data_IF_245239331484
#
_entry.id   IF_245239331484
#
_cell.length_a   1.000
_cell.length_b   1.000
_cell.length_c   1.000
_cell.angle_alpha   90.00
_cell.angle_beta   90.00
_cell.angle_gamma   90.00
#
_symmetry.space_group_name_H-M   'P 1'
#
loop_
_entity.id
_entity.type
_entity.pdbx_description
1 polymer ?
#
# COMPACT_ATOMS: atom_id res chain seq x y z
N UNK A 1 18.01 -2.95 -28.26
CA UNK A 1 17.27 -2.53 -26.79
C UNK A 1 18.05 -1.39 -26.64
N UNK A 2 17.47 -0.64 -25.66
CA UNK A 2 18.03 0.67 -25.06
C UNK A 2 18.66 -0.05 -23.86
N UNK A 3 19.88 0.72 -23.52
CA UNK A 3 20.74 0.56 -21.87
C UNK A 3 19.45 0.56 -21.23
N UNK A 4 19.44 -0.08 -20.01
CA UNK A 4 18.11 -0.10 -18.48
C UNK A 4 18.85 1.34 -18.07
N UNK A 5 17.94 2.27 -17.71
CA UNK A 5 17.89 3.63 -16.81
C UNK A 5 17.03 3.88 -16.20
N UNK A 6 17.39 4.80 -15.11
CA UNK A 6 16.33 5.36 -14.21
C UNK A 6 15.57 6.48 -14.96
N UNK A 7 14.46 6.32 -14.87
CA UNK A 7 13.55 7.16 -15.90
C UNK A 7 13.08 7.96 -15.27
N UNK A 8 12.51 8.09 -13.93
CA UNK A 8 11.78 8.71 -12.95
C UNK A 8 12.37 8.64 -11.48
N UNK A 9 12.42 9.47 -10.40
CA UNK A 9 12.60 9.30 -9.00
C UNK A 9 11.77 9.70 -8.16
N UNK A 10 10.93 9.22 -7.42
CA UNK A 10 9.78 9.96 -6.17
C UNK A 10 9.82 9.64 -4.94
N UNK A 11 9.46 10.67 -4.54
CA UNK A 11 9.67 11.05 -2.87
C UNK A 11 8.37 10.86 -2.63
N UNK A 12 7.94 10.63 -1.46
CA UNK A 12 6.78 10.60 -0.87
C UNK A 12 6.73 10.89 0.81
N UNK A 13 7.03 12.56 0.54
CA UNK A 13 7.29 12.97 2.14
C UNK A 13 6.55 12.62 3.55
N UNK A 14 5.21 12.34 3.63
CA UNK A 14 4.47 11.83 4.73
C UNK A 14 4.16 10.43 3.81
N UNK A 15 4.21 9.54 4.71
CA UNK A 15 3.57 8.41 5.05
C UNK A 15 1.77 8.42 4.35
N UNK A 16 1.89 7.38 3.14
CA UNK A 16 0.30 7.52 2.45
C UNK A 16 0.10 8.78 1.62
N UNK A 17 0.78 10.15 2.22
CA UNK A 17 0.42 11.16 0.95
C UNK A 17 0.90 10.75 -0.31
N UNK A 18 0.54 11.91 -1.45
CA UNK A 18 1.02 11.99 -2.76
C UNK A 18 2.31 11.76 -2.58
N UNK A 19 3.22 11.62 -3.71
CA UNK A 19 4.02 11.71 -4.37
C UNK A 19 4.88 12.92 -5.33
N UNK A 20 6.19 13.50 -5.03
CA UNK A 20 6.80 14.54 -5.19
C UNK A 20 7.91 13.49 -6.78
N UNK A 21 7.70 13.76 -7.78
CA UNK A 21 8.40 13.75 -8.40
C UNK A 21 9.92 14.69 -8.78
N UNK A 22 11.09 14.12 -8.67
CA UNK A 22 12.33 14.69 -8.74
C UNK A 22 13.44 14.36 -9.77
N UNK A 23 14.13 15.07 -10.27
CA UNK A 23 14.75 14.78 -11.39
C UNK A 23 16.39 14.14 -11.06
N UNK A 24 16.82 14.87 -9.46
CA UNK A 24 17.43 13.96 -8.79
C UNK A 24 17.27 13.63 -7.43
N UNK A 25 18.11 12.82 -6.32
CA UNK A 25 17.82 12.47 -5.21
C UNK A 25 19.06 11.89 -4.88
N UNK A 26 19.35 12.61 -3.04
CA UNK A 26 20.44 12.22 -2.21
C UNK A 26 20.13 10.91 -1.99
N UNK A 27 20.30 9.31 -1.95
CA UNK A 27 20.39 8.20 -1.02
C UNK A 27 20.70 8.32 0.23
N UNK A 28 20.01 8.55 0.69
CA UNK A 28 20.72 8.05 2.42
C UNK A 28 20.44 6.43 2.37
N UNK A 29 21.09 6.14 3.34
CA UNK A 29 20.97 4.32 3.68
C UNK A 29 19.46 3.80 4.71
N UNK A 30 19.29 5.04 5.14
CA UNK A 30 17.59 5.22 5.34
C UNK A 30 16.51 5.35 4.23
N UNK A 31 17.07 5.37 2.74
CA UNK A 31 16.20 5.66 2.04
C UNK A 31 16.52 6.75 1.25
N UNK A 32 15.54 7.10 0.23
CA UNK A 32 15.83 8.85 -0.58
C UNK A 32 15.62 9.86 0.75
N UNK A 33 16.73 10.60 0.27
CA UNK A 33 15.99 12.28 1.17
C UNK A 33 14.85 12.38 0.82
N UNK A 34 13.92 13.13 2.28
CA UNK A 34 12.94 13.38 2.37
C UNK A 34 11.50 12.30 1.60
N UNK A 35 11.95 11.07 1.62
CA UNK A 35 11.05 10.07 1.31
C UNK A 35 10.97 9.25 2.69
N UNK A 36 8.88 9.57 3.07
CA UNK A 36 8.50 8.87 4.45
C UNK A 36 8.92 9.63 5.75
N UNK A 37 9.69 10.83 5.65
CA UNK A 37 10.13 11.44 6.86
C UNK A 37 9.22 11.37 8.02
N UNK A 38 8.20 11.61 7.37
CA UNK A 38 6.87 12.25 8.40
C UNK A 38 5.72 11.08 7.96
N UNK A 39 4.71 10.97 9.14
CA UNK A 39 3.95 10.02 9.00
C UNK A 39 2.61 10.52 10.16
N UNK A 40 1.36 10.56 9.83
CA UNK A 40 0.47 10.75 10.36
C UNK A 40 0.05 9.77 11.49
N UNK A 41 -0.40 9.88 12.76
CA UNK A 41 -0.64 8.80 13.65
C UNK A 41 -1.67 9.68 14.54
N UNK A 42 -2.39 8.58 15.46
CA UNK A 42 -3.20 8.91 16.58
C UNK A 42 -2.39 9.10 18.02
N UNK A 43 -3.15 9.32 18.65
CA UNK A 43 -2.65 10.05 20.12
C UNK A 43 -1.65 8.73 20.84
N UNK A 44 -1.92 7.64 20.50
CA UNK A 44 -1.32 6.35 20.91
C UNK A 44 0.00 6.30 20.24
N UNK A 45 0.34 6.70 19.31
CA UNK A 45 1.55 6.82 18.18
C UNK A 45 0.84 6.07 17.33
N UNK A 46 -0.28 4.93 16.52
CA UNK A 46 -0.40 3.91 16.00
C UNK A 46 -0.51 4.64 14.47
N UNK A 47 0.32 4.13 13.40
CA UNK A 47 -0.30 4.84 12.18
C UNK A 47 -1.19 5.12 11.34
N UNK A 48 -1.46 6.11 10.77
CA UNK A 48 -2.84 6.46 10.51
C UNK A 48 -2.50 6.21 8.54
N UNK A 49 -3.30 5.85 7.71
CA UNK A 49 -2.71 5.34 6.47
C UNK A 49 -3.78 5.49 5.18
N UNK A 50 -3.37 5.35 3.69
CA UNK A 50 -4.27 5.29 2.91
C UNK A 50 -5.23 4.47 2.85
N UNK A 51 -5.05 3.08 3.54
CA UNK A 51 -5.35 1.77 3.53
C UNK A 51 -7.37 2.22 4.63
N UNK A 52 -7.24 3.26 5.44
CA UNK A 52 -8.07 3.71 5.49
C UNK A 52 -8.62 4.96 5.28
N UNK A 53 -7.79 5.90 5.10
CA UNK A 53 -8.16 7.13 4.73
C UNK A 53 -8.15 7.54 3.14
N UNK A 54 -8.00 7.21 2.52
CA UNK A 54 -7.63 7.00 1.47
C UNK A 54 -7.85 8.21 0.22
N UNK A 55 -8.40 9.11 0.80
CA UNK A 55 -8.32 10.78 0.83
C UNK A 55 -6.78 10.93 0.99
N UNK A 56 -6.39 10.65 1.55
CA UNK A 56 -4.84 10.63 1.64
C UNK A 56 -3.67 11.32 0.67
N UNK A 57 -4.03 10.35 -0.16
CA UNK A 57 -3.11 10.13 -1.26
C UNK A 57 -3.57 11.86 -2.06
N UNK A 58 -4.63 12.29 -1.88
CA UNK A 58 -4.52 13.97 -2.73
C UNK A 58 -3.91 15.62 -1.95
N UNK A 59 -3.20 14.71 -0.88
CA UNK A 59 -2.27 15.84 -0.39
C UNK A 59 -1.12 16.08 -1.25
N UNK A 60 -1.33 17.05 -1.76
CA UNK A 60 0.18 17.62 -2.47
C UNK A 60 1.29 18.29 -1.85
N UNK A 61 2.53 17.60 -2.19
CA UNK A 61 3.66 18.60 -1.26
C UNK A 61 4.87 19.51 -1.88
N UNK A 62 4.97 20.25 -1.89
CA UNK A 62 5.81 21.24 -2.17
C UNK A 62 7.41 20.55 -1.30
N UNK A 63 8.70 20.34 -1.82
CA UNK A 63 10.13 20.67 -0.88
C UNK A 63 10.21 22.15 -0.90
N UNK A 64 10.78 22.35 0.45
CA UNK A 64 11.37 23.79 0.79
C UNK A 64 13.13 23.21 1.03
N UNK A 65 13.68 24.09 1.27
CA UNK A 65 15.47 23.85 1.91
C UNK A 65 15.22 23.82 3.34
N UNK A 66 14.20 23.93 4.09
CA UNK A 66 13.97 24.29 5.40
C UNK A 66 12.93 23.18 5.73
N UNK A 67 11.80 23.22 4.67
CA UNK A 67 10.36 22.49 4.99
C UNK A 67 9.83 21.99 4.23
N UNK A 68 8.61 22.14 4.39
CA UNK A 68 7.03 21.86 3.29
C UNK A 68 6.20 22.51 3.00
N UNK A 69 6.06 22.59 2.28
CA UNK A 69 4.24 23.15 1.64
C UNK A 69 3.86 21.92 1.44
N UNK A 70 2.47 21.86 2.20
CA UNK A 70 1.54 21.17 2.10
C UNK A 70 0.17 21.35 1.40
N UNK A 71 -0.74 20.80 0.21
CA UNK A 71 -1.55 21.47 -0.07
C UNK A 71 -2.82 20.52 -0.03
N UNK A 72 -3.79 20.77 -0.06
CA UNK A 72 -5.21 19.80 -0.13
C UNK A 72 -6.73 20.66 -0.90
N UNK A 73 -7.27 20.57 -1.37
CA UNK A 73 -8.65 20.85 -2.34
C UNK A 73 -9.13 21.18 -0.84
N UNK A 74 -9.79 22.60 -1.09
CA UNK A 74 -10.85 23.64 -0.04
C UNK A 74 -10.15 23.43 1.39
N UNK A 75 -8.09 23.57 1.64
CA UNK A 75 -7.48 24.01 2.51
C UNK A 75 -6.64 24.94 2.01
N UNK A 76 -6.35 26.16 3.08
CA UNK A 76 -5.04 27.11 2.60
C UNK A 76 -3.78 26.52 2.75
N UNK A 77 -2.97 26.91 2.13
CA UNK A 77 -1.47 25.53 2.04
C UNK A 77 -1.04 25.81 3.70
N UNK A 78 -0.63 24.78 3.69
CA UNK A 78 0.41 24.67 5.30
C UNK A 78 1.72 24.54 5.23
N UNK A 79 2.24 25.23 5.11
CA UNK A 79 3.59 25.58 5.35
C UNK A 79 4.72 24.91 7.21
N UNK A 80 5.26 24.16 6.42
CA UNK A 80 6.24 23.76 8.36
C UNK A 80 7.33 23.91 7.74
N UNK A 81 8.47 24.28 8.92
CA UNK A 81 9.83 24.23 8.91
C UNK A 81 10.48 23.39 9.95
N UNK A 82 11.27 22.44 9.50
CA UNK A 82 11.64 21.99 10.99
C UNK A 82 13.11 22.92 11.80
N UNK A 83 12.78 24.19 11.47
CA UNK A 83 12.95 25.04 13.11
C UNK A 83 12.14 25.37 13.97
N UNK A 84 10.52 25.06 13.67
CA UNK A 84 9.57 25.36 14.64
C UNK A 84 8.92 23.94 14.72
N UNK A 85 9.49 22.96 15.12
CA UNK A 85 9.07 21.60 15.37
C UNK A 85 9.75 21.53 16.70
N UNK A 86 8.67 21.36 17.83
CA UNK A 86 8.77 20.88 18.96
C UNK A 86 10.02 20.01 19.49
N UNK A 87 9.99 18.92 18.39
CA UNK A 87 10.91 17.89 18.43
C UNK A 87 10.76 17.14 19.97
N UNK A 88 9.58 16.96 20.52
CA UNK A 88 9.31 16.26 21.60
C UNK A 88 9.64 14.55 21.56
N UNK A 89 9.93 14.09 21.85
CA UNK A 89 10.07 12.26 21.84
C UNK A 89 8.63 12.22 22.23
N UNK A 90 8.05 11.12 21.03
CA UNK A 90 6.76 10.51 21.39
C UNK A 90 7.36 8.95 20.65
N UNK A 91 6.24 7.93 20.73
CA UNK A 91 5.90 6.92 20.31
C UNK A 91 5.25 6.95 19.06
N UNK A 92 6.18 6.35 18.39
CA UNK A 92 5.39 6.34 17.06
C UNK A 92 5.49 4.23 16.79
N UNK A 93 4.41 3.78 16.04
CA UNK A 93 4.23 2.89 15.74
C UNK A 93 4.20 2.31 14.25
N UNK A 94 4.79 1.52 13.40
CA UNK A 94 4.83 1.16 12.42
C UNK A 94 4.40 -0.64 11.99
N UNK A 95 3.47 -1.01 12.03
CA UNK A 95 3.03 -2.50 12.28
C UNK A 95 3.42 -3.00 13.33
N UNK A 96 4.08 -3.88 13.55
CA UNK A 96 4.85 -4.20 14.91
C UNK A 96 6.04 -3.50 15.40
N UNK A 97 6.70 -2.41 14.52
CA UNK A 97 7.52 -1.62 14.96
C UNK A 97 7.34 -0.48 16.20
N UNK A 98 7.40 -0.68 16.86
CA UNK A 98 7.63 0.59 17.96
C UNK A 98 8.95 1.37 18.09
N UNK A 99 9.13 2.78 18.11
CA UNK A 99 9.74 3.19 18.18
C UNK A 99 10.30 5.39 18.28
N UNK A 100 11.19 5.45 18.70
CA UNK A 100 11.00 7.11 18.96
C UNK A 100 10.82 7.74 17.86
N UNK A 101 9.66 9.01 17.45
CA UNK A 101 9.63 9.71 17.12
C UNK A 101 9.49 11.51 17.25
N UNK A 102 9.55 11.98 16.46
CA UNK A 102 9.91 13.63 17.19
C UNK A 102 8.27 14.18 16.48
N UNK A 103 7.63 15.25 17.72
CA UNK A 103 6.37 15.92 16.90
C UNK A 103 7.05 17.25 16.33
N UNK A 104 5.85 18.02 15.33
CA UNK A 104 6.06 18.89 14.83
C UNK A 104 5.27 20.03 15.46
N UNK A 105 4.49 20.58 14.59
CA UNK A 105 3.46 21.69 15.19
C UNK A 105 2.08 21.54 15.33
N UNK A 106 1.50 22.19 16.12
CA UNK A 106 -0.12 21.68 16.30
C UNK A 106 -1.07 21.95 15.21
N UNK A 107 -0.41 23.39 14.95
CA UNK A 107 -1.27 23.69 13.12
C UNK A 107 -1.03 22.28 12.45
N UNK A 108 -0.03 22.05 12.22
CA UNK A 108 0.41 20.42 10.75
C UNK A 108 -1.16 19.68 11.54
N UNK A 109 -1.18 19.38 12.79
CA UNK A 109 -1.34 18.13 13.94
C UNK A 109 -2.89 18.35 13.33
N UNK A 110 -3.97 19.97 13.71
CA UNK A 110 -4.91 20.54 13.15
C UNK A 110 -5.43 20.57 11.62
N UNK A 111 -4.39 20.90 10.65
CA UNK A 111 -4.64 21.00 9.55
C UNK A 111 -4.70 19.44 8.90
N UNK A 112 -3.62 18.54 8.89
CA UNK A 112 -4.03 17.06 8.87
C UNK A 112 -5.57 16.37 9.70
N UNK A 113 -5.71 16.70 10.98
CA UNK A 113 -6.75 16.14 11.38
C UNK A 113 -8.30 16.70 10.81
N UNK A 114 -8.24 18.26 10.60
CA UNK A 114 -9.61 18.40 9.39
C UNK A 114 -9.37 17.45 8.24
N UNK A 115 -8.45 17.17 7.66
CA UNK A 115 -8.40 16.30 6.53
C UNK A 115 -9.00 14.63 6.36
N UNK A 116 -8.29 14.12 7.73
CA UNK A 116 -8.82 12.74 8.05
C UNK A 116 -9.59 12.66 8.92
N UNK A 117 -10.79 13.74 9.31
CA UNK A 117 -11.79 13.88 9.94
C UNK A 117 -11.61 13.48 11.42
N UNK A 118 -10.62 13.04 12.10
CA UNK A 118 -10.44 12.53 13.62
C UNK A 118 -8.94 13.34 13.47
N UNK A 119 -8.69 13.34 15.58
CA UNK A 119 -7.34 14.01 15.33
C UNK A 119 -6.65 13.21 15.49
N UNK A 120 -5.38 13.58 14.81
CA UNK A 120 -4.17 13.07 14.39
C UNK A 120 -2.53 14.21 14.64
N UNK A 121 -1.72 13.38 14.51
CA UNK A 121 -0.41 14.20 15.00
C UNK A 121 0.23 13.67 13.67
N UNK A 122 1.09 14.94 13.10
CA UNK A 122 2.06 14.55 12.22
C UNK A 122 3.67 14.84 12.64
N UNK A 123 4.14 13.23 12.86
CA UNK A 123 5.08 13.63 13.71
C UNK A 123 6.28 12.54 12.62
N UNK A 124 7.57 13.31 12.86
CA UNK A 124 8.77 13.49 12.02
C UNK A 124 9.80 12.27 13.07
N UNK A 125 10.52 11.18 11.80
CA UNK A 125 10.90 10.49 12.49
C UNK A 125 12.57 10.67 12.70
N UNK A 126 12.72 12.67 13.03
CA UNK A 126 14.29 13.01 13.02
C UNK A 126 14.99 12.26 11.74
N UNK A 127 16.12 13.63 12.06
CA UNK A 127 17.24 14.07 10.82
C UNK A 127 18.24 12.11 10.23
N UNK A 128 17.65 11.75 11.60
CA UNK A 128 18.65 10.09 11.34
C UNK A 128 17.52 9.22 12.09
N UNK A 129 16.79 8.11 11.68
CA UNK A 129 15.76 7.30 12.13
C UNK A 129 15.96 6.84 13.36
N UNK A 130 15.49 6.50 14.23
CA UNK A 130 15.56 5.87 15.55
C UNK A 130 15.14 4.66 14.80
N UNK A 131 14.14 4.34 14.25
CA UNK A 131 13.71 2.60 13.48
C UNK A 131 14.86 1.83 13.21
N UNK A 132 15.62 0.67 13.87
CA UNK A 132 16.27 0.00 13.34
C UNK A 132 15.90 -0.92 12.97
N UNK A 133 15.91 -1.91 11.32
CA UNK A 133 15.66 -2.78 11.14
C UNK A 133 16.74 -4.14 11.02
N UNK A 134 16.78 -5.30 12.11
CA UNK A 134 18.20 -6.03 12.09
C UNK A 134 18.12 -6.85 10.89
N UNK A 135 17.19 -7.00 9.84
CA UNK A 135 16.78 -8.08 8.37
C UNK A 135 17.61 -6.99 7.63
N UNK A 136 17.76 -5.67 8.06
CA UNK A 136 18.45 -4.90 6.76
C UNK A 136 19.84 -4.43 7.11
N UNK A 137 19.86 -4.40 8.81
CA UNK A 137 21.43 -3.63 9.09
C UNK A 137 20.92 -2.03 9.66
N UNK A 138 20.38 -1.42 9.24
CA UNK A 138 19.85 0.33 9.27
C UNK A 138 19.43 0.79 9.55
N UNK A 139 19.24 1.57 10.14
CA UNK A 139 18.02 2.64 9.88
C UNK A 139 17.03 2.85 8.65
N UNK A 140 15.54 3.12 8.90
CA UNK A 140 14.39 3.02 8.10
C UNK A 140 13.28 4.39 9.04
N UNK A 141 12.60 5.10 7.49
CA UNK A 141 11.92 6.29 8.08
C UNK A 141 10.74 5.66 8.25
N UNK A 142 9.53 5.74 8.20
CA UNK A 142 8.16 5.38 8.24
C UNK A 142 7.68 4.52 6.85
N UNK A 143 9.05 4.20 6.16
CA UNK A 143 8.73 3.27 5.62
C UNK A 143 8.19 2.12 5.70
N UNK A 144 7.35 1.16 5.02
CA UNK A 144 6.59 0.02 5.54
C UNK A 144 7.84 -1.26 6.27
N UNK A 145 8.86 -1.70 5.11
CA UNK A 145 9.57 -2.79 5.65
C UNK A 145 11.39 -2.08 5.21
N UNK A 146 11.08 -1.67 4.07
CA UNK A 146 12.33 -1.45 2.77
C UNK A 146 12.25 0.14 2.68
N UNK A 147 13.65 0.51 2.64
CA UNK A 147 13.68 2.30 2.37
C UNK A 147 13.28 2.64 0.74
N UNK A 148 13.41 1.65 0.35
CA UNK A 148 13.25 2.35 -1.44
C UNK A 148 12.46 0.87 -2.10
N UNK A 149 11.81 1.49 -3.25
CA UNK A 149 11.01 0.08 -3.91
C UNK A 149 11.35 0.93 -5.32
N UNK A 150 11.65 -0.15 -6.15
CA UNK A 150 12.09 -0.17 -7.61
C UNK A 150 10.82 -1.24 -8.59
N UNK A 151 10.14 -0.23 -9.94
CA UNK A 151 9.22 -0.85 -10.95
C UNK A 151 10.12 -0.71 -12.22
N UNK A 152 9.90 -1.21 -13.17
CA UNK A 152 10.61 -1.22 -14.65
C UNK A 152 8.80 -0.56 -15.18
N UNK A 153 9.14 0.43 -15.98
CA UNK A 153 7.84 0.55 -17.25
C UNK A 153 7.44 -0.62 -17.75
N UNK A 154 8.38 -1.14 -18.57
CA UNK A 154 7.82 -2.56 -19.05
C UNK A 154 6.92 -3.32 -18.36
N UNK A 155 7.42 -3.26 -16.78
CA UNK A 155 6.42 -4.59 -16.28
C UNK A 155 4.95 -3.92 -15.76
N UNK A 156 4.89 -2.32 -16.19
CA UNK A 156 3.59 -1.57 -15.63
C UNK A 156 3.07 -1.55 -16.88
N UNK A 157 3.39 -1.62 -18.24
CA UNK A 157 2.99 -2.22 -20.05
C UNK A 157 2.24 -3.24 -19.63
N UNK A 158 2.92 -4.59 -19.31
CA UNK A 158 2.57 -5.86 -19.38
C UNK A 158 1.25 -5.56 -18.30
N UNK A 159 1.56 -5.11 -17.19
CA UNK A 159 0.30 -4.89 -16.21
C UNK A 159 -0.91 -4.71 -17.41
N UNK A 160 -0.49 -3.23 -17.69
CA UNK A 160 -1.80 -2.35 -18.37
C UNK A 160 -2.41 -3.43 -19.65
N UNK A 161 -1.07 -3.89 -20.10
CA UNK A 161 -1.98 -5.25 -21.18
C UNK A 161 -2.93 -5.62 -20.97
N UNK A 162 -2.72 -6.11 -19.71
CA UNK A 162 -3.76 -7.48 -19.05
C UNK A 162 -4.97 -6.95 -18.47
N UNK A 163 -4.79 -5.81 -18.11
CA UNK A 163 -6.22 -5.28 -17.18
C UNK A 163 -6.91 -4.56 -17.93
N UNK A 164 -8.35 -4.53 -17.44
CA UNK A 164 -9.33 -3.97 -18.14
C UNK A 164 -9.08 -2.23 -17.99
N UNK A 165 -8.77 -1.91 -17.07
CA UNK A 165 -8.24 -0.55 -16.75
C UNK A 165 -6.78 -0.48 -16.69
N UNK A 166 -6.57 1.13 -17.20
CA UNK A 166 -5.36 1.56 -17.46
C UNK A 166 -4.60 2.24 -16.05
N UNK A 167 -3.13 1.58 -15.96
CA UNK A 167 -2.92 2.02 -14.07
C UNK A 167 -1.86 2.52 -14.81
N UNK A 168 -1.08 3.75 -13.30
CA UNK A 168 -0.32 4.43 -13.60
C UNK A 168 0.90 3.89 -12.48
N UNK A 169 2.11 4.57 -12.51
CA UNK A 169 2.72 3.90 -11.73
C UNK A 169 3.09 4.88 -10.23
N UNK A 170 1.63 5.53 -10.23
CA UNK A 170 1.88 6.64 -8.75
C UNK A 170 1.36 5.01 -7.95
N UNK A 171 0.53 4.78 -7.96
CA UNK A 171 -0.73 4.04 -7.77
C UNK A 171 0.58 2.97 -6.43
N UNK A 172 1.54 2.61 -7.12
CA UNK A 172 2.42 1.36 -6.57
C UNK A 172 3.36 1.84 -5.96
N UNK A 173 3.26 3.39 -5.42
CA UNK A 173 4.34 4.24 -5.07
C UNK A 173 5.74 3.74 -4.52
N UNK A 174 6.27 3.80 -6.24
CA UNK A 174 7.74 3.53 -6.51
C UNK A 174 8.48 4.85 -6.49
N UNK A 175 10.00 4.32 -5.71
CA UNK A 175 10.70 5.48 -5.86
C UNK A 175 11.64 5.52 -6.98
N UNK A 176 12.12 4.46 -7.52
CA UNK A 176 12.64 4.36 -8.35
C UNK A 176 12.13 3.95 -10.05
N UNK A 177 11.89 4.27 -11.08
CA UNK A 177 11.42 3.53 -11.98
C UNK A 177 12.37 3.19 -13.18
N UNK A 178 12.77 2.22 -13.24
CA UNK A 178 13.68 1.77 -14.62
C UNK A 178 13.11 1.81 -15.92
N UNK A 179 13.41 2.08 -17.20
CA UNK A 179 13.36 2.12 -18.70
C UNK A 179 13.82 1.39 -19.07
N UNK A 180 13.66 0.87 -20.67
CA UNK A 180 14.61 0.14 -20.86
C UNK A 180 14.96 -1.35 -20.22
N UNK A 181 14.13 -1.96 -20.19
CA UNK A 181 14.12 -3.53 -19.70
C UNK A 181 12.89 -4.14 -20.24
N UNK A 182 13.24 -5.53 -20.42
CA UNK A 182 11.91 -6.23 -20.79
C UNK A 182 10.95 -6.19 -19.31
N UNK A 183 9.53 -6.90 -19.82
CA UNK A 183 8.28 -7.11 -18.42
C UNK A 183 9.16 -7.93 -17.11
N UNK A 184 9.28 -7.43 -16.53
CA UNK A 184 9.49 -7.95 -14.77
C UNK A 184 11.03 -8.48 -14.79
N UNK A 185 11.90 -7.65 -16.01
CA UNK A 185 13.30 -7.97 -15.92
C UNK A 185 13.92 -7.76 -14.40
N UNK A 186 13.46 -6.66 -13.22
CA UNK A 186 13.99 -6.29 -12.13
C UNK A 186 14.13 -7.67 -10.99
N UNK A 187 13.20 -8.56 -11.62
CA UNK A 187 12.54 -9.70 -10.41
C UNK A 187 14.21 -10.63 -10.56
N UNK A 188 14.55 -10.43 -11.65
CA UNK A 188 16.11 -11.40 -11.54
C UNK A 188 17.58 -10.51 -10.96
N UNK A 189 17.25 -9.19 -11.14
CA UNK A 189 18.26 -8.74 -10.25
C UNK A 189 18.84 -8.99 -8.91
N UNK A 190 19.87 -9.06 -8.40
CA UNK A 190 20.30 -8.99 -6.92
C UNK A 190 20.86 -7.98 -6.78
N UNK A 191 22.05 -7.63 -7.39
CA UNK A 191 22.62 -6.17 -7.38
C UNK A 191 22.31 -5.29 -8.46
N UNK A 192 22.28 -4.18 -7.93
CA UNK A 192 22.71 -3.37 -9.52
C UNK A 192 23.61 -2.03 -8.71
N UNK A 193 23.74 -0.93 -10.06
CA UNK A 193 24.72 0.23 -9.78
C UNK A 193 23.52 1.24 -10.61
N UNK A 194 23.02 2.48 -9.76
CA UNK A 194 22.60 3.95 -10.33
C UNK A 194 23.35 4.94 -9.72
N UNK A 195 24.28 5.11 -11.11
CA UNK A 195 25.20 6.50 -10.93
C UNK A 195 26.11 5.72 -10.19
N UNK A 196 26.27 6.51 -9.10
CA UNK A 196 27.55 6.02 -7.71
C UNK A 196 26.96 5.08 -7.02
N UNK A 197 25.63 4.76 -6.82
CA UNK A 197 24.98 4.16 -5.65
C UNK A 197 25.17 2.87 -6.00
N UNK A 198 24.99 1.76 -5.26
CA UNK A 198 24.90 0.30 -5.65
C UNK A 198 23.70 -0.12 -4.57
N UNK A 199 22.54 -0.69 -5.18
CA UNK A 199 21.49 -1.04 -4.21
C UNK A 199 21.47 -2.83 -4.40
N UNK A 200 21.30 -3.40 -3.02
CA UNK A 200 20.63 -4.42 -3.30
C UNK A 200 19.46 -4.71 -3.22
N UNK A 201 18.90 -5.83 -4.39
CA UNK A 201 17.55 -5.92 -4.38
C UNK A 201 17.03 -7.14 -3.56
N UNK A 202 16.19 -6.94 -2.18
CA UNK A 202 15.99 -7.71 -1.09
C UNK A 202 14.92 -8.55 -1.94
N UNK A 203 14.11 -8.32 -2.22
CA UNK A 203 12.71 -9.56 -1.95
C UNK A 203 11.50 -8.83 -2.54
N UNK A 204 10.91 -9.11 -3.58
CA UNK A 204 9.67 -8.92 -3.97
C UNK A 204 8.84 -8.20 -3.38
N UNK A 205 7.74 -6.79 -3.68
CA UNK A 205 7.13 -6.45 -3.28
C UNK A 205 5.43 -6.84 -3.01
N UNK A 206 5.52 -7.43 -2.00
CA UNK A 206 4.03 -7.49 -1.75
C UNK A 206 2.44 -6.61 -1.94
N UNK A 207 2.04 -6.17 -2.73
CA UNK A 207 0.91 -5.60 -3.05
C UNK A 207 -0.18 -5.53 -1.53
N UNK A 208 -0.98 -4.37 -1.18
CA UNK A 208 -1.92 -4.05 -0.42
C UNK A 208 -2.86 -3.33 -1.27
N UNK A 209 -4.03 -3.02 -0.15
CA UNK A 209 -5.15 -2.40 -0.96
C UNK A 209 -5.25 -0.79 -1.01
N UNK A 210 -4.32 -0.45 -0.87
CA UNK A 210 -3.31 0.47 -1.38
C UNK A 210 -3.45 1.27 -2.29
N UNK A 211 -2.81 0.22 -3.27
CA UNK A 211 -2.77 -0.18 -5.08
C UNK A 211 -3.60 0.43 -5.72
N UNK A 212 -5.32 0.14 -4.69
CA UNK A 212 -6.47 -0.05 -5.48
C UNK A 212 -7.33 1.47 -5.16
N UNK A 213 -6.20 2.35 -4.60
CA UNK A 213 -6.78 3.56 -4.56
C UNK A 213 -6.83 4.43 -6.03
N UNK A 214 -7.67 5.18 -6.38
CA UNK A 214 -7.89 6.19 -7.27
C UNK A 214 -7.07 7.20 -6.93
N UNK A 215 -5.41 7.79 -7.53
CA UNK A 215 -4.92 8.83 -6.64
C UNK A 215 -5.46 10.41 -6.89
N UNK A 216 -6.60 10.27 -7.66
CA UNK A 216 -6.78 11.20 -8.07
C UNK A 216 -7.85 12.01 -6.89
N UNK A 217 -8.92 10.48 -6.90
CA UNK A 217 -10.26 11.01 -6.06
C UNK A 217 -9.98 10.55 -5.36
N UNK A 218 -9.43 10.29 -4.51
CA UNK A 218 -8.86 9.55 -3.35
C UNK A 218 -9.67 8.53 -2.25
N UNK A 219 -10.37 7.44 -3.33
CA UNK A 219 -11.19 6.79 -2.78
C UNK A 219 -10.80 5.22 -3.55
N UNK A 220 -11.20 4.06 -2.83
CA UNK A 220 -10.99 2.93 -3.52
C UNK A 220 -11.64 2.68 -4.76
N UNK A 221 -10.76 1.57 -5.58
CA UNK A 221 -11.77 1.41 -6.81
C UNK A 221 -12.54 0.15 -6.47
N UNK A 222 -13.88 0.02 -7.05
CA UNK A 222 -14.93 -0.98 -7.18
C UNK A 222 -14.17 -2.13 -7.45
N UNK A 223 -13.69 -1.59 -8.85
CA UNK A 223 -13.42 -2.98 -9.46
C UNK A 223 -12.01 -3.85 -8.52
N UNK A 224 -11.30 -3.29 -7.50
CA UNK A 224 -10.20 -4.01 -7.36
C UNK A 224 -9.08 -3.69 -7.69
N UNK A 225 -9.17 -3.31 -9.21
CA UNK A 225 -7.75 -2.92 -9.83
C UNK A 225 -6.95 -2.55 -9.56
N UNK A 226 -5.56 -2.54 -9.29
CA UNK A 226 -4.86 -3.30 -10.04
C UNK A 226 -4.66 -5.12 -9.55
N UNK A 227 -4.90 -4.90 -7.92
CA UNK A 227 -4.72 -6.41 -7.19
C UNK A 227 -5.39 -6.93 -8.27
N UNK A 228 -6.81 -7.40 -8.93
CA UNK A 228 -8.11 -8.32 -9.22
C UNK A 228 -6.51 -8.69 -10.83
N UNK A 229 -5.93 -7.85 -11.44
CA UNK A 229 -5.60 -8.44 -12.50
C UNK A 229 -4.42 -8.96 -11.91
N UNK A 230 -3.16 -8.12 -11.13
CA UNK A 230 -2.05 -9.06 -10.49
C UNK A 230 -2.31 -10.16 -9.76
N UNK A 231 -3.26 -10.43 -9.68
CA UNK A 231 -3.85 -11.82 -8.85
C UNK A 231 -3.67 -13.23 -9.95
N UNK A 232 -3.88 -12.79 -11.28
CA UNK A 232 -4.11 -13.64 -11.83
C UNK A 232 -2.56 -14.58 -12.25
N UNK A 233 -1.39 -13.75 -12.80
CA UNK A 233 0.18 -13.34 -13.19
C UNK A 233 0.95 -13.21 -11.96
N UNK A 234 0.72 -12.78 -10.74
CA UNK A 234 1.50 -12.15 -10.46
C UNK A 234 1.37 -12.72 -8.49
N UNK A 235 0.37 -14.03 -8.46
CA UNK A 235 0.41 -14.47 -6.89
C UNK A 235 1.51 -15.48 -6.77
N UNK A 236 1.13 -15.78 -5.67
CA UNK A 236 2.49 -16.63 -5.23
C UNK A 236 1.21 -17.83 -4.47
N UNK A 237 2.17 -18.96 -4.06
CA UNK A 237 1.04 -20.09 -3.41
C UNK A 237 0.36 -19.65 -2.24
N UNK A 238 0.90 -18.28 -1.42
CA UNK A 238 0.12 -18.46 -0.52
C UNK A 238 -0.41 -17.52 -0.44
N UNK A 239 -0.73 -16.61 -1.52
CA UNK A 239 -2.41 -15.78 -2.53
C UNK A 239 -1.50 -14.38 -2.59
N UNK A 240 -0.46 -14.02 -1.74
CA UNK A 240 0.39 -12.85 -1.56
C UNK A 240 0.47 -12.37 -3.30
N UNK A 241 0.38 -11.28 -3.21
CA UNK A 241 0.51 -10.77 -4.61
C UNK A 241 1.67 -10.15 -4.89
N UNK A 242 2.22 -9.85 -5.78
CA UNK A 242 3.76 -9.09 -6.23
C UNK A 242 3.59 -8.77 -7.14
N UNK A 243 4.50 -7.11 -6.87
CA UNK A 243 5.13 -6.46 -8.04
C UNK A 243 5.84 -4.87 -7.76
N UNK A 244 7.02 -4.98 -8.70
CA UNK A 244 7.94 -4.32 -7.64
C UNK A 244 8.75 -4.98 -7.17
N UNK A 245 10.14 -4.56 -6.85
CA UNK A 245 11.35 -4.99 -5.67
C UNK A 245 11.78 -3.90 -4.66
N UNK A 246 11.59 -4.61 -3.64
CA UNK A 246 12.43 -3.55 -2.24
C UNK A 246 13.87 -3.73 -1.99
N UNK A 247 14.46 -2.68 -2.22
CA UNK A 247 15.72 -1.95 -2.11
C UNK A 247 16.57 -1.65 -0.94
N UNK A 248 17.59 -2.34 -0.66
CA UNK A 248 18.81 -1.30 -0.10
C UNK A 248 19.79 -0.57 -0.50
N UNK A 249 20.48 0.48 -0.08
CA UNK A 249 21.34 0.79 -0.57
C UNK A 249 22.67 0.64 0.04
N UNK A 250 23.79 0.05 -0.59
CA UNK A 250 24.88 -0.02 0.48
C UNK A 250 26.05 0.85 0.52
N UNK A 251 25.83 1.98 0.05
CA UNK A 251 26.16 3.21 0.28
C UNK A 251 25.57 4.65 -0.14
N UNK A 252 25.90 5.57 0.32
CA UNK A 252 24.72 7.13 0.10
C UNK A 252 25.91 7.78 -1.17
N UNK A 253 25.31 8.78 -1.83
CA UNK A 253 25.23 9.20 -3.30
C UNK A 253 24.12 9.81 -3.62
N UNK A 254 24.29 10.78 -4.84
CA UNK A 254 23.52 11.36 -5.75
C UNK A 254 22.85 10.83 -7.33
N UNK A 255 21.60 10.18 -6.57
CA UNK A 255 21.18 9.48 -8.20
C UNK A 255 20.60 10.66 -9.53
N UNK A 256 20.54 10.59 -10.74
CA UNK A 256 19.72 11.50 -11.18
C UNK A 256 18.45 10.70 -12.57
N UNK A 257 17.46 11.06 -12.91
CA UNK A 257 16.78 10.89 -13.84
C UNK A 257 17.99 10.62 -15.19
N UNK A 258 17.91 9.66 -15.92
CA UNK A 258 18.54 8.94 -17.04
C UNK A 258 19.89 8.49 -16.52
N UNK A 259 19.90 8.45 -15.10
CA UNK A 259 21.16 7.52 -14.84
C UNK A 259 21.44 5.93 -15.10
N UNK A 260 22.18 5.36 -15.89
CA UNK A 260 22.47 3.91 -16.10
C UNK A 260 22.27 3.06 -15.50
N UNK A 261 21.12 2.47 -15.56
CA UNK A 261 21.36 0.88 -14.37
C UNK A 261 22.15 -0.07 -14.97
N UNK A 262 23.21 -0.37 -14.29
CA UNK A 262 23.75 -1.55 -14.62
C UNK A 262 23.82 -2.49 -13.45
N UNK A 263 23.18 -3.34 -13.79
CA UNK A 263 23.16 -5.08 -13.38
C UNK A 263 24.45 -5.52 -12.66
N UNK A 264 24.76 -5.62 -11.60
CA UNK A 264 26.15 -6.43 -11.17
C UNK A 264 26.36 -8.07 -10.89
N UNK A 265 24.50 -7.93 -10.67
CA UNK A 265 24.76 -9.44 -10.16
C UNK A 265 23.22 -9.85 -9.91
N UNK A 266 22.74 -11.15 -11.17
CA UNK A 266 21.61 -11.33 -11.54
C UNK A 266 21.11 -12.65 -10.05
N UNK A 267 19.54 -12.86 -10.02
CA UNK A 267 19.30 -14.08 -9.18
C UNK A 267 18.47 -14.56 -10.47
N UNK A 268 17.69 -15.81 -9.89
CA UNK A 268 16.41 -16.23 -10.01
C UNK A 268 15.64 -15.51 -9.58
N UNK A 269 14.35 -15.23 -10.53
CA UNK A 269 12.86 -14.69 -9.86
C UNK A 269 12.26 -15.63 -9.53
N UNK A 270 11.50 -14.83 -8.69
CA UNK A 270 9.99 -15.43 -7.67
C UNK A 270 9.04 -15.96 -9.29
N UNK A 271 8.94 -17.11 -9.15
CA UNK A 271 8.19 -18.38 -9.60
C UNK A 271 6.64 -17.95 -9.16
N UNK A 272 5.57 -17.57 -9.70
CA UNK A 272 4.35 -16.88 -9.46
C UNK A 272 3.59 -18.53 -10.24
N UNK A 273 2.39 -18.07 -9.46
CA UNK A 273 1.11 -19.65 -10.63
C UNK A 273 0.41 -18.57 -11.80
N UNK A 274 0.87 -19.20 -12.42
CA UNK A 274 0.13 -18.73 -13.75
C UNK A 274 -1.10 -19.65 -14.10
N UNK A 275 -2.42 -18.95 -13.68
CA UNK A 275 -3.88 -19.06 -13.93
C UNK A 275 -3.82 -19.13 -15.31
N UNK A 276 -4.05 -20.15 -16.01
CA UNK A 276 -4.59 -19.85 -17.56
C UNK A 276 -5.73 -18.86 -17.49
N UNK A 277 -5.45 -18.33 -18.58
CA UNK A 277 -6.69 -17.11 -19.02
C UNK A 277 -8.01 -18.38 -19.15
N UNK A 278 -8.04 -19.42 -19.51
CA UNK A 278 -9.20 -20.34 -19.37
C UNK A 278 -9.94 -20.31 -17.79
N UNK A 279 -8.64 -20.36 -16.95
CA UNK A 279 -9.58 -20.70 -15.43
C UNK A 279 -9.92 -19.06 -14.81
N UNK A 280 -9.52 -18.16 -15.50
CA UNK A 280 -9.57 -16.79 -15.00
C UNK A 280 -11.40 -16.73 -16.02
N UNK A 281 -11.69 -17.24 -17.18
CA UNK A 281 -12.72 -17.12 -18.21
C UNK A 281 -14.13 -18.08 -17.89
N UNK A 282 -13.47 -19.01 -16.88
CA UNK A 282 -14.30 -19.83 -16.24
C UNK A 282 -15.12 -19.41 -14.84
N UNK A 283 -14.03 -18.19 -14.30
CA UNK A 283 -14.76 -17.31 -12.76
C UNK A 283 -15.37 -16.44 -13.93
N UNK A 284 -15.04 -15.90 -14.93
CA UNK A 284 -15.76 -14.47 -15.67
C UNK A 284 -17.18 -15.02 -16.42
N UNK A 285 -16.72 -16.44 -16.80
CA UNK A 285 -17.96 -16.77 -17.71
C UNK A 285 -18.99 -17.18 -16.42
N UNK A 286 -19.22 -17.43 -15.50
CA UNK A 286 -20.13 -17.60 -14.27
C UNK A 286 -20.21 -15.83 -14.14
N UNK A 287 -18.82 -14.85 -13.97
CA UNK A 287 -19.65 -13.69 -13.98
C UNK A 287 -20.45 -12.76 -14.69
N UNK A 288 -20.33 -13.61 -16.17
CA UNK A 288 -21.41 -12.90 -17.31
C UNK A 288 -22.53 -13.63 -16.95
N UNK A 289 -23.35 -14.87 -16.28
CA UNK A 289 -24.67 -14.56 -16.22
C UNK A 289 -25.20 -14.06 -14.11
N UNK A 290 -24.84 -13.48 -13.76
CA UNK A 290 -24.68 -12.38 -12.96
C UNK A 290 -25.39 -10.76 -13.61
N UNK A 291 -26.35 -11.32 -14.49
CA UNK A 291 -27.58 -9.90 -15.00
C UNK A 291 -27.94 -9.66 -13.19
N UNK A 292 -27.57 -8.11 -12.90
CA UNK A 292 -28.53 -7.57 -12.04
C UNK A 292 -29.52 -7.90 -11.53
N UNK A 293 -30.31 -8.71 -11.41
CA UNK A 293 -31.11 -9.00 -10.32
C UNK A 293 -30.97 -7.74 -9.24
N UNK A 294 -31.63 -6.97 -9.01
CA UNK A 294 -31.11 -6.24 -8.16
C UNK A 294 -31.52 -6.84 -6.90
N UNK A 295 -30.66 -7.36 -6.24
CA UNK A 295 -30.89 -7.96 -5.04
C UNK A 295 -31.09 -6.95 -4.15
N UNK A 296 -32.54 -6.90 -3.14
CA UNK A 296 -33.07 -6.23 -2.66
C UNK A 296 -32.52 -5.70 -1.42
N UNK A 297 -31.82 -4.27 -1.61
CA UNK A 297 -31.56 -3.93 -0.11
C UNK A 297 -31.90 -4.41 1.27
N UNK A 298 -31.65 -5.33 2.08
CA UNK A 298 -31.89 -5.79 3.28
C UNK A 298 -31.02 -5.02 4.34
N UNK A 299 -31.63 -4.65 5.51
CA UNK A 299 -30.80 -4.14 6.86
C UNK A 299 -30.94 -5.58 7.43
N UNK A 300 -29.77 -5.76 7.93
CA UNK A 300 -29.24 -7.16 8.80
C UNK A 300 -28.83 -6.68 9.76
N UNK A 301 -28.89 -7.58 11.19
CA UNK A 301 -28.19 -7.31 12.60
C UNK A 301 -26.86 -8.06 12.26
N UNK A 302 -25.80 -7.29 11.98
CA UNK A 302 -24.22 -7.67 12.14
C UNK A 302 -23.64 -7.87 13.55
N UNK A 303 -23.21 -8.99 14.14
CA UNK A 303 -22.44 -9.17 15.74
C UNK A 303 -20.90 -9.43 15.30
N UNK A 304 -20.02 -8.19 15.55
CA UNK A 304 -18.73 -8.23 15.43
C UNK A 304 -17.65 -8.11 16.42
N UNK A 305 -17.11 -9.35 17.15
CA UNK A 305 -16.41 -9.42 17.65
C UNK A 305 -17.33 -9.23 19.26
N UNK A 306 -18.54 -9.52 19.36
CA UNK A 306 -19.80 -9.28 20.45
C UNK A 306 -20.10 -7.90 20.15
N UNK A 307 -19.76 -7.19 19.48
CA UNK A 307 -20.78 -5.86 19.00
C UNK A 307 -21.83 -6.21 18.20
N UNK A 308 -22.62 -5.52 18.52
CA UNK A 308 -24.31 -5.82 17.00
C UNK A 308 -24.20 -4.62 16.73
N UNK A 309 -24.76 -4.26 15.57
CA UNK A 309 -25.18 -3.60 14.48
C UNK A 309 -25.63 -3.53 13.31
N UNK A 310 -26.38 -2.64 13.16
CA UNK A 310 -27.45 -2.35 11.91
C UNK A 310 -26.18 -2.32 10.56
N UNK A 311 -26.58 -3.47 10.15
CA UNK A 311 -25.81 -3.48 8.49
C UNK A 311 -26.57 -3.75 7.25
N UNK A 312 -25.85 -4.07 6.38
CA UNK A 312 -26.90 -4.52 5.04
C UNK A 312 -26.42 -5.90 4.16
N UNK A 313 -26.77 -6.14 2.86
CA UNK A 313 -26.32 -7.13 2.14
C UNK A 313 -26.15 -6.81 1.11
N UNK A 314 -25.30 -5.28 1.08
CA UNK A 314 -24.87 -4.87 -0.19
C UNK A 314 -22.92 -4.79 0.34
N UNK A 315 -22.55 -4.30 1.35
CA UNK A 315 -20.82 -3.86 1.50
C UNK A 315 -20.59 -4.92 2.05
N UNK A 316 -19.42 -5.74 2.54
CA UNK A 316 -18.86 -6.47 3.00
C UNK A 316 -18.66 -6.41 4.79
N UNK A 317 -18.54 -7.74 5.06
CA UNK A 317 -18.18 -7.53 6.75
C UNK A 317 -17.27 -6.41 6.68
N UNK A 318 -16.32 -6.87 6.50
CA UNK A 318 -14.78 -5.74 6.96
C UNK A 318 -15.66 -4.29 6.85
N UNK A 319 -15.74 -3.71 5.48
CA UNK A 319 -16.46 -2.36 5.54
C UNK A 319 -17.45 -1.52 6.80
N UNK A 320 -18.52 -2.97 6.84
CA UNK A 320 -19.35 -2.69 7.73
C UNK A 320 -18.97 -2.59 9.31
N UNK A 321 -17.89 -3.14 9.33
CA UNK A 321 -17.18 -3.64 10.81
C UNK A 321 -16.47 -2.31 10.80
N UNK A 322 -15.39 -2.11 9.74
CA UNK A 322 -14.94 -0.52 9.80
C UNK A 322 -15.72 1.08 10.01
N UNK A 323 -17.00 0.79 9.86
CA UNK A 323 -17.80 2.30 9.55
C UNK A 323 -18.16 1.81 10.92
N UNK A 324 -18.28 1.00 12.13
CA UNK A 324 -18.87 1.02 13.62
C UNK A 324 -17.48 0.88 14.11
N UNK A 325 -16.01 1.47 13.76
CA UNK A 325 -15.06 1.42 15.01
C UNK A 325 -14.46 0.29 14.92
N UNK A 326 -15.04 -1.21 14.73
CA UNK A 326 -14.48 -2.00 15.36
C UNK A 326 -13.58 -2.86 13.67
N UNK A 327 -12.10 -3.14 15.50
CA UNK A 327 -11.25 -3.73 13.90
C UNK A 327 -11.41 -5.19 13.86
N UNK A 328 -11.16 -5.28 12.15
CA UNK A 328 -11.33 -6.87 12.26
C UNK A 328 -9.57 -6.89 11.29
N UNK A 329 -8.41 -7.92 11.57
CA UNK A 329 -7.32 -8.06 11.03
C UNK A 329 -7.56 -7.69 9.47
N UNK A 330 -6.91 -7.40 8.45
CA UNK A 330 -7.08 -6.93 6.89
C UNK A 330 -5.58 -6.59 6.49
N UNK A 331 -5.42 -6.79 5.40
CA UNK A 331 -4.36 -6.44 4.62
C UNK A 331 -4.51 -5.97 2.86
N UNK A 332 -5.13 -6.96 2.59
CA UNK A 332 -5.44 -6.73 0.71
C UNK A 332 -6.94 -6.16 0.66
N UNK A 333 -7.32 -6.50 1.35
CA UNK A 333 -9.24 -6.25 1.44
C UNK A 333 -9.68 -6.16 -0.01
N UNK A 334 -9.00 -7.49 -1.04
CA UNK A 334 -9.25 -7.88 -2.24
C UNK A 334 -9.47 -9.50 -1.84
N UNK A 335 -9.61 -10.11 -0.94
CA UNK A 335 -9.29 -11.58 -0.66
C UNK A 335 -8.34 -12.52 -1.33
N UNK A 336 -7.26 -12.07 -0.95
CA UNK A 336 -5.95 -12.97 -1.48
C UNK A 336 -5.12 -13.22 -0.71
N UNK A 337 -5.23 -12.32 0.30
CA UNK A 337 -4.16 -12.83 1.51
C UNK A 337 -4.48 -13.34 2.66
N UNK A 338 -5.70 -13.71 2.83
CA UNK A 338 -5.86 -14.26 3.71
C UNK A 338 -6.31 -13.78 5.47
N UNK A 339 -5.96 -12.86 5.48
CA UNK A 339 -5.32 -12.11 6.94
C UNK A 339 -6.89 -11.31 7.40
N UNK A 340 -7.89 -11.89 7.04
CA UNK A 340 -9.41 -11.05 7.26
C UNK A 340 -10.26 -12.03 7.24
N UNK A 341 -9.69 -13.71 7.60
CA UNK A 341 -10.32 -15.10 8.13
C UNK A 341 -10.91 -15.05 9.38
N UNK A 342 -12.28 -15.04 9.34
CA UNK A 342 -13.02 -14.88 10.70
C UNK A 342 -13.86 -16.26 10.85
N UNK A 343 -14.45 -16.33 11.92
CA UNK A 343 -14.61 -17.71 12.21
C UNK A 343 -16.39 -17.17 12.44
N UNK A 344 -17.29 -17.80 11.39
CA UNK A 344 -18.47 -17.18 11.64
C UNK A 344 -19.37 -18.10 12.08
N UNK A 345 -19.83 -17.21 13.13
CA UNK A 345 -20.29 -18.04 14.40
C UNK A 345 -21.95 -18.50 14.14
N UNK A 346 -22.95 -17.85 13.38
CA UNK A 346 -23.93 -17.79 13.15
C UNK A 346 -24.16 -17.10 11.76
N UNK A 347 -25.54 -17.36 10.98
CA UNK A 347 -25.71 -16.45 9.85
C UNK A 347 -25.04 -17.49 8.45
N UNK A 348 -25.91 -16.78 7.20
CA UNK A 348 -24.53 -16.71 6.02
C UNK A 348 -24.21 -15.72 5.31
N UNK A 349 -23.25 -16.45 4.58
CA UNK A 349 -22.26 -14.83 3.72
C UNK A 349 -22.38 -15.61 2.34
N UNK A 350 -22.38 -14.52 1.26
CA UNK A 350 -21.54 -15.03 0.42
C UNK A 350 -20.34 -14.35 -0.28
N UNK A 351 -19.58 -15.27 -0.72
CA UNK A 351 -18.23 -14.81 -1.11
C UNK A 351 -18.20 -14.22 -2.46
N UNK A 352 -17.14 -13.41 -2.70
CA UNK A 352 -16.96 -13.23 -4.17
C UNK A 352 -15.52 -14.48 -4.30
N UNK A 353 -15.41 -15.16 -5.44
CA UNK A 353 -14.58 -16.38 -6.06
C UNK A 353 -13.21 -15.82 -5.90
N UNK A 354 -12.12 -15.90 -4.78
CA UNK A 354 -10.96 -15.38 -4.51
C UNK A 354 -10.16 -16.03 -3.76
N UNK A 355 -8.77 -15.69 -4.21
CA UNK A 355 -7.98 -17.13 -3.35
C UNK A 355 -7.90 -17.11 -2.42
N UNK A 356 -8.16 -16.48 -1.16
CA UNK A 356 -8.41 -16.99 0.02
C UNK A 356 -9.25 -18.25 0.23
N UNK A 357 -10.11 -18.04 -0.05
CA UNK A 357 -11.33 -18.95 -0.07
C UNK A 357 -10.59 -20.39 0.23
N UNK A 358 -9.45 -21.00 -0.52
CA UNK A 358 -8.97 -22.24 -0.35
C UNK A 358 -8.22 -22.49 1.03
N UNK A 359 -8.33 -21.07 2.29
CA UNK A 359 -7.68 -21.40 2.93
C UNK A 359 -9.33 -21.66 4.15
N UNK A 360 -10.40 -21.58 3.82
CA UNK A 360 -11.23 -22.42 4.35
C UNK A 360 -11.54 -24.04 3.99
N UNK A 361 -11.58 -24.69 5.43
CA UNK A 361 -11.84 -26.02 4.83
C UNK A 361 -13.08 -26.27 4.58
N UNK A 362 -13.16 -27.61 3.97
CA UNK A 362 -14.54 -27.88 3.84
C UNK A 362 -14.96 -28.60 4.98
N UNK A 363 -16.40 -27.74 5.57
CA UNK A 363 -17.07 -27.64 6.66
C UNK A 363 -16.67 -26.92 7.95
N UNK A 364 -16.06 -25.88 7.33
CA UNK A 364 -15.12 -25.19 8.24
C UNK A 364 -16.17 -23.88 8.27
N UNK A 365 -16.75 -23.22 9.26
CA UNK A 365 -17.48 -22.13 9.32
C UNK A 365 -16.81 -20.83 9.75
N UNK A 366 -16.35 -20.80 8.63
CA UNK A 366 -14.80 -19.32 8.65
C UNK A 366 -15.90 -18.74 6.96
N UNK A 367 -15.25 -17.17 7.30
CA UNK A 367 -15.53 -15.90 5.70
C UNK A 367 -14.33 -15.06 6.13
N UNK A 368 -14.25 -15.29 4.41
CA UNK A 368 -12.90 -14.12 4.52
C UNK A 368 -13.89 -12.64 4.67
N UNK A 369 -13.86 -11.96 5.50
CA UNK A 369 -14.55 -10.66 5.54
C UNK A 369 -14.55 -9.54 4.91
N UNK A 370 -13.56 -9.45 3.84
CA UNK A 370 -13.04 -8.86 3.01
C UNK A 370 -13.64 -9.16 2.05
N UNK A 371 -14.04 -10.17 1.64
CA UNK A 371 -14.85 -9.98 0.04
C UNK A 371 -16.00 -11.19 0.51
N UNK A 372 -16.69 -10.81 1.19
CA UNK A 372 -17.67 -11.61 1.93
C UNK A 372 -19.02 -10.53 2.12
N UNK A 373 -20.09 -10.77 2.00
CA UNK A 373 -21.44 -9.94 1.74
C UNK A 373 -22.51 -10.99 3.02
N UNK A 374 -23.11 -10.42 3.78
CA UNK A 374 -23.95 -11.09 4.61
C UNK A 374 -25.04 -11.54 3.73
N UNK A 375 -25.73 -12.78 3.86
CA UNK A 375 -27.23 -12.97 3.34
C UNK A 375 -27.78 -12.85 4.47
N UNK A 376 -27.58 -12.86 6.16
CA UNK A 376 -28.99 -12.84 7.02
C UNK A 376 -28.40 -12.32 8.09
N UNK A 377 -28.94 -12.05 9.42
CA UNK A 377 -28.25 -11.63 10.57
C UNK A 377 -27.26 -12.63 10.66
N UNK A 378 -25.79 -11.98 10.64
CA UNK A 378 -24.59 -12.42 10.94
C UNK A 378 -23.89 -12.32 12.47
N UNK A 379 -23.39 -13.42 12.82
CA UNK A 379 -22.09 -13.01 13.75
C UNK A 379 -20.89 -13.95 13.60
N UNK A 380 -20.21 -12.82 13.81
CA UNK A 380 -18.50 -13.24 13.58
C UNK A 380 -17.96 -12.79 14.55
N UNK A 381 -16.32 -13.61 14.58
CA UNK A 381 -15.37 -13.12 15.54
C UNK A 381 -13.78 -13.18 14.80
N UNK A 382 -13.08 -12.27 14.98
CA UNK A 382 -11.40 -12.48 14.23
C UNK A 382 -10.95 -13.76 15.41
#
# INVERSE_FOLDING_TARGET
>A
MSLAHLSQINVYPVKSVGGVSLSSAWVELQGLSFDRRFMLATSDGTMVTARKFPQMVKVNTSLLPHGFIFTAEGKSPLTISYSEFKKQETLATVWNDSFTAYTTTDEADDWFSDIIGQNVELLYCGEQSNRVREKIGHNVSFADGYPMLLISEASLEELNRRSDEVHSMTQFRTNLVASGTEPFEEDRWKTIRVGEVIFDIVKPCERCILTTVDTEKGTFRGSKEPLKTLMTFRADENGGVFFGQNLVARNEGVITQSDKIEVLEYQDGQRYNEHDEEEATASNARETAAEAIKVEEKSLTLTVNGKAFVGNNQQTILEQAEAQGIDLPNKCRAGSCGVCKVSLLSGKVTHEDVPALRLIQEGERSAIACSCVPQSNCEVSA
#
